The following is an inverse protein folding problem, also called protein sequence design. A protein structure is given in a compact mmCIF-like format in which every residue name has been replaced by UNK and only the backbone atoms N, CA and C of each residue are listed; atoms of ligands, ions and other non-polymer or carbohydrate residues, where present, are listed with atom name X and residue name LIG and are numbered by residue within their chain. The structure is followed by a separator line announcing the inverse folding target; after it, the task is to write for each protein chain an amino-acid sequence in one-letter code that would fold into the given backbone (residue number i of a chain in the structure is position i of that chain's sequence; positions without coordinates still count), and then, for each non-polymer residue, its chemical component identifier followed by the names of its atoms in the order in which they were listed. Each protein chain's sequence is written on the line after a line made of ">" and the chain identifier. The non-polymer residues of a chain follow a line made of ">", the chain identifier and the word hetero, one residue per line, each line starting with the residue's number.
data_IF_072881455261
#
_entry.id   IF_072881455261
#
_cell.length_a   1.000
_cell.length_b   1.000
_cell.length_c   1.000
_cell.angle_alpha   90.00
_cell.angle_beta   90.00
_cell.angle_gamma   90.00
#
_symmetry.space_group_name_H-M   'P 1'
#
loop_
_entity.id
_entity.type
_entity.pdbx_description
1 polymer ?
#
# COMPACT_ATOMS: atom_id res chain seq x y z
N UNK A 1 5.66 -25.71 12.71
CA UNK A 1 6.52 -25.38 11.15
C UNK A 1 6.11 -24.57 10.94
N UNK A 2 6.57 -23.06 10.74
CA UNK A 2 6.46 -21.63 10.27
C UNK A 2 5.90 -21.93 8.87
N UNK A 3 4.75 -21.87 8.32
CA UNK A 3 4.61 -21.76 6.71
C UNK A 3 4.90 -20.55 6.60
N UNK A 4 6.44 -19.69 6.44
CA UNK A 4 6.36 -18.56 6.01
C UNK A 4 5.97 -18.50 4.34
N UNK A 5 5.35 -18.34 4.34
CA UNK A 5 4.50 -18.78 2.72
C UNK A 5 4.13 -17.79 2.01
N UNK A 6 4.52 -16.05 2.62
CA UNK A 6 4.49 -14.80 2.05
C UNK A 6 5.07 -14.95 0.82
N UNK A 7 4.46 -14.61 -0.57
CA UNK A 7 4.39 -13.85 -1.53
C UNK A 7 5.47 -12.70 -1.86
N UNK A 8 6.25 -12.07 -0.98
CA UNK A 8 6.67 -10.78 -1.50
C UNK A 8 7.62 -10.39 -2.49
N UNK A 9 6.93 -9.31 -3.08
CA UNK A 9 7.09 -8.57 -4.12
C UNK A 9 8.03 -7.07 -3.78
N UNK A 10 8.98 -6.96 -3.69
CA UNK A 10 9.24 -5.55 -4.08
C UNK A 10 9.92 -4.38 -5.15
N UNK A 11 9.33 -3.56 -5.59
CA UNK A 11 9.97 -3.11 -6.48
C UNK A 11 10.37 -1.34 -6.25
N UNK A 12 11.10 -0.66 -7.04
CA UNK A 12 11.47 0.29 -6.92
C UNK A 12 10.94 1.57 -8.11
N UNK A 13 10.53 2.59 -7.51
CA UNK A 13 9.82 3.52 -8.64
C UNK A 13 10.62 4.87 -8.15
N UNK A 14 10.62 5.60 -9.84
CA UNK A 14 11.16 7.33 -9.26
C UNK A 14 10.14 7.75 -8.77
N UNK A 15 10.13 8.89 -7.93
CA UNK A 15 9.17 10.00 -7.78
C UNK A 15 8.78 10.63 -8.95
N UNK A 16 7.37 10.85 -9.48
CA UNK A 16 7.01 11.69 -10.92
C UNK A 16 7.49 10.85 -11.90
N UNK A 17 7.95 9.82 -11.98
CA UNK A 17 8.01 8.95 -13.25
C UNK A 17 7.08 7.98 -13.75
N UNK A 18 6.43 8.54 -14.60
CA UNK A 18 5.21 7.51 -15.63
C UNK A 18 5.55 6.26 -15.49
N UNK A 19 5.12 5.60 -14.36
CA UNK A 19 4.90 3.71 -14.18
C UNK A 19 4.15 3.23 -13.52
N UNK A 20 3.43 2.17 -14.38
CA UNK A 20 2.81 1.49 -13.83
C UNK A 20 2.94 0.41 -13.01
N UNK A 21 2.30 0.30 -11.38
CA UNK A 21 2.61 -0.61 -11.12
C UNK A 21 1.86 -1.93 -11.00
N UNK A 22 2.57 -3.23 -10.95
CA UNK A 22 2.47 -3.98 -11.24
C UNK A 22 1.85 -4.80 -9.89
N UNK A 23 0.49 -5.09 -9.77
CA UNK A 23 -0.07 -5.38 -8.56
C UNK A 23 -0.75 -6.84 -9.36
N UNK A 24 -0.94 -7.82 -7.46
CA UNK A 24 -1.09 -9.04 -7.51
C UNK A 24 -3.17 -8.97 -7.89
N UNK A 25 -3.63 -10.17 -9.14
CA UNK A 25 -4.70 -9.99 -8.98
C UNK A 25 -5.45 -10.92 -8.30
N UNK A 26 -4.74 -11.04 -6.94
CA UNK A 26 -5.43 -11.72 -5.80
C UNK A 26 -4.97 -11.18 -4.16
N UNK A 27 -6.51 -10.92 -3.41
CA UNK A 27 -5.81 -10.39 -2.51
C UNK A 27 -4.59 -10.21 -1.83
N UNK A 28 -4.17 -8.39 -1.49
CA UNK A 28 -2.70 -8.81 -1.38
C UNK A 28 -2.54 -7.42 0.24
N UNK A 29 -1.57 -7.13 0.80
CA UNK A 29 -1.13 -5.78 1.14
C UNK A 29 -0.05 -5.38 0.69
N UNK A 30 -0.11 -3.92 1.01
CA UNK A 30 1.21 -3.24 0.30
C UNK A 30 1.89 -2.20 1.31
N UNK A 31 3.30 -2.19 1.11
CA UNK A 31 4.10 -1.17 2.09
C UNK A 31 4.43 -0.44 1.19
N UNK A 32 4.12 0.56 1.26
CA UNK A 32 4.90 2.43 0.81
C UNK A 32 5.97 2.72 1.55
N UNK A 33 7.23 2.91 0.59
CA UNK A 33 8.41 3.55 1.68
C UNK A 33 8.55 4.87 0.20
N UNK A 34 8.11 5.75 1.51
CA UNK A 34 8.56 7.14 1.03
C UNK A 34 9.67 7.56 0.89
N UNK A 35 10.44 7.58 0.18
CA UNK A 35 11.96 8.03 0.35
C UNK A 35 12.67 9.57 0.05
N UNK A 36 11.54 9.77 -1.14
CA UNK A 36 11.68 11.02 -2.06
C UNK A 36 11.13 12.08 -1.14
N UNK A 37 11.74 13.33 -1.37
CA UNK A 37 10.93 14.35 -0.87
C UNK A 37 10.59 15.71 -1.86
N UNK A 38 10.66 14.82 -3.04
CA UNK A 38 10.13 15.90 -4.61
C UNK A 38 8.88 14.96 -5.20
N UNK A 39 7.38 15.12 -4.17
CA UNK A 39 6.88 14.49 -5.09
C UNK A 39 5.60 15.40 -5.12
N UNK A 40 5.31 15.59 -6.70
CA UNK A 40 4.31 16.40 -7.20
C UNK A 40 2.83 15.57 -6.71
N UNK A 41 1.97 15.91 -6.37
CA UNK A 41 0.82 15.51 -5.82
C UNK A 41 -0.39 14.93 -6.91
N UNK A 42 -0.31 15.23 -8.32
CA UNK A 42 -1.10 14.80 -9.15
C UNK A 42 -0.25 13.05 -9.24
N UNK A 43 0.89 12.88 -8.88
CA UNK A 43 1.58 11.96 -9.42
C UNK A 43 1.43 11.11 -8.00
N UNK A 44 1.03 11.50 -6.80
CA UNK A 44 0.89 10.87 -5.72
C UNK A 44 -0.65 10.56 -5.82
N UNK A 45 -1.41 10.73 -6.34
CA UNK A 45 -2.52 10.91 -6.15
C UNK A 45 -3.12 9.30 -7.35
N UNK A 46 -1.93 9.56 -8.37
CA UNK A 46 -1.94 8.66 -9.81
C UNK A 46 -1.38 7.63 -9.29
N UNK A 47 -0.47 7.06 -8.29
CA UNK A 47 0.16 6.41 -7.68
C UNK A 47 -1.34 4.98 -6.70
N UNK A 48 -1.55 6.14 -5.84
CA UNK A 48 -2.57 5.88 -5.01
C UNK A 48 -4.30 5.59 -5.59
N UNK A 49 -4.22 5.90 -6.59
CA UNK A 49 -5.71 5.63 -7.46
C UNK A 49 -4.97 3.85 -8.21
N UNK A 50 -4.19 3.91 -8.67
CA UNK A 50 -3.72 2.38 -9.11
C UNK A 50 -4.06 1.13 -7.93
N UNK A 51 -3.55 1.94 -7.02
CA UNK A 51 -3.61 0.63 -5.78
C UNK A 51 -4.93 0.70 -5.21
N UNK A 52 -5.98 1.74 -5.13
CA UNK A 52 -7.25 1.27 -5.03
C UNK A 52 -8.00 1.05 -6.19
N UNK A 53 -7.61 1.36 -7.11
CA UNK A 53 -8.56 0.84 -8.49
C UNK A 53 -7.75 -1.09 -9.00
N UNK A 54 -7.29 -1.25 -8.42
CA UNK A 54 -7.26 -2.64 -8.11
C UNK A 54 -7.73 -3.92 -7.44
N UNK A 55 -8.73 -3.03 -6.61
CA UNK A 55 -9.82 -3.51 -5.76
C UNK A 55 -9.38 -4.72 -4.99
N UNK A 56 -8.07 -5.09 -5.31
CA UNK A 56 -7.55 -6.42 -4.01
C UNK A 56 -7.04 -6.22 -3.43
N UNK A 57 -6.22 -4.70 -3.04
CA UNK A 57 -5.23 -4.31 -2.00
C UNK A 57 -6.36 -4.55 -0.71
N UNK A 58 -6.05 -4.98 0.16
CA UNK A 58 -6.99 -5.32 1.53
C UNK A 58 -6.13 -4.23 2.84
N UNK A 59 -4.57 -4.25 2.43
CA UNK A 59 -4.57 -3.36 3.56
C UNK A 59 -3.20 -1.96 2.61
N UNK A 60 -3.16 -1.10 2.55
CA UNK A 60 -1.86 -0.51 2.80
C UNK A 60 -1.31 0.18 3.88
N UNK A 61 -0.39 0.07 3.51
CA UNK A 61 0.80 0.73 4.61
C UNK A 61 2.10 1.83 4.10
N UNK A 62 2.08 2.83 4.91
CA UNK A 62 2.89 3.86 4.44
C UNK A 62 4.23 4.58 5.77
N UNK A 63 5.32 4.17 5.05
CA UNK A 63 6.26 5.10 5.91
C UNK A 63 6.89 6.29 5.03
N UNK A 64 8.12 6.60 5.81
CA UNK A 64 8.85 7.74 5.41
C UNK A 64 8.45 9.25 5.22
N UNK A 65 8.76 9.62 3.97
CA UNK A 65 8.47 11.10 3.44
C UNK A 65 6.54 11.57 3.15
N UNK A 66 6.12 12.53 4.24
CA UNK A 66 4.98 13.17 4.32
C UNK A 66 3.83 11.46 3.95
N UNK A 67 3.94 10.26 4.71
CA UNK A 67 3.50 9.50 4.64
C UNK A 67 1.88 9.32 5.56
N UNK A 68 1.89 10.24 6.09
CA UNK A 68 0.28 11.01 6.60
C UNK A 68 -0.64 11.12 5.26
N UNK A 69 -0.01 11.92 4.65
CA UNK A 69 -0.77 12.47 3.19
C UNK A 69 -0.81 11.19 2.38
N UNK A 70 0.29 10.68 1.77
CA UNK A 70 -0.01 9.32 1.19
C UNK A 70 -1.32 8.31 1.96
N UNK A 71 -1.04 8.27 2.86
CA UNK A 71 -2.80 7.46 4.18
C UNK A 71 -3.79 8.46 3.49
N UNK A 72 -3.69 10.03 3.60
CA UNK A 72 -5.20 10.62 3.34
C UNK A 72 -5.19 10.33 2.07
N UNK A 73 -4.79 10.42 1.68
CA UNK A 73 -4.84 10.37 -0.04
C UNK A 73 -5.57 8.65 -0.71
N UNK A 74 -4.66 8.18 0.30
CA UNK A 74 -5.62 6.33 -0.72
C UNK A 74 -6.62 6.59 0.26
N UNK A 75 -6.96 6.70 1.52
CA UNK A 75 -8.59 6.84 1.92
C UNK A 75 -9.62 7.70 1.38
N UNK A 76 -8.98 8.85 0.77
CA UNK A 76 -10.23 10.11 -0.07
C UNK A 76 -9.95 9.10 -1.75
N UNK A 77 -9.34 8.59 -2.50
CA UNK A 77 -9.28 7.41 -3.50
C UNK A 77 -9.84 6.97 -3.52
N UNK A 78 -9.97 6.01 -2.65
CA UNK A 78 -10.72 4.94 -2.45
C UNK A 78 -12.40 4.96 -1.67
N UNK A 79 -12.50 6.02 -1.00
CA UNK A 79 -14.04 6.85 -1.12
C UNK A 79 -14.45 7.20 -2.58
N UNK A 80 -13.50 8.05 -3.39
CA UNK A 80 -13.72 8.38 -4.70
C UNK A 80 -14.30 7.13 -5.97
N UNK A 81 -13.57 6.54 -5.28
CA UNK A 81 -13.61 5.10 -6.10
C UNK A 81 -15.47 4.61 -6.32
N UNK A 82 -16.15 4.50 -4.68
CA UNK A 82 -17.30 4.27 -4.47
C UNK A 82 -18.02 4.93 -4.15
N UNK A 83 -18.06 6.00 -4.82
CA UNK A 83 -18.82 7.09 -4.79
C UNK A 83 -19.22 7.76 -2.98
N UNK A 84 -18.49 7.32 -2.16
CA UNK A 84 -18.62 7.44 -0.49
C UNK A 84 -19.19 6.50 0.08
N UNK A 85 -19.88 5.81 -0.78
CA UNK A 85 -20.67 4.12 -0.67
C UNK A 85 -19.71 2.96 -0.58
N UNK A 86 -18.88 2.81 0.46
CA UNK A 86 -17.68 1.35 0.18
C UNK A 86 -18.75 0.50 0.34
N UNK A 87 -18.22 -0.73 -0.26
CA UNK A 87 -18.90 -2.52 0.23
C UNK A 87 -18.18 -2.69 2.13
N UNK A 88 -19.74 -3.55 1.83
CA UNK A 88 -19.90 -3.40 3.76
C UNK A 88 -19.29 -4.90 3.97
N UNK A 89 -18.55 -5.71 2.33
CA UNK A 89 -17.66 -6.64 2.79
C UNK A 89 -16.05 -6.09 2.18
N UNK A 90 -16.42 -5.47 2.00
CA UNK A 90 -14.41 -4.90 1.43
C UNK A 90 -14.33 -3.78 2.43
N UNK A 91 -13.06 -3.54 3.21
CA UNK A 91 -12.56 -2.96 4.12
C UNK A 91 -10.87 -3.10 3.54
N UNK A 92 -10.96 -1.47 2.78
CA UNK A 92 -9.58 -0.90 2.79
C UNK A 92 -9.14 -0.61 3.58
N UNK A 93 -7.98 -1.25 4.34
CA UNK A 93 -7.64 -0.45 5.66
C UNK A 93 -6.06 0.67 5.21
N UNK A 94 -6.05 1.10 5.80
CA UNK A 94 -4.58 2.47 5.61
C UNK A 94 -3.83 2.71 6.79
N UNK A 95 -3.30 2.65 7.03
CA UNK A 95 -1.86 2.81 8.07
C UNK A 95 -0.17 3.70 7.82
N UNK A 96 -0.18 4.69 8.77
CA UNK A 96 1.04 5.51 8.59
C UNK A 96 1.96 5.07 9.55
N UNK A 97 3.46 4.68 9.45
CA UNK A 97 4.37 4.50 10.90
C UNK A 97 5.36 5.61 10.48
N UNK A 98 5.46 6.14 11.41
CA UNK A 98 6.69 7.25 11.81
C UNK A 98 8.51 7.11 11.56
N UNK A 99 8.42 6.14 12.60
CA UNK A 99 9.34 5.97 13.54
C UNK A 99 10.17 4.35 13.50
N UNK A 100 9.17 3.54 12.65
CA UNK A 100 9.06 2.04 12.98
C UNK A 100 10.29 1.54 11.42
N UNK A 101 10.61 0.45 11.95
CA UNK A 101 11.65 -0.15 10.54
C UNK A 101 11.00 -0.74 9.87
N UNK A 102 11.27 -0.64 8.60
CA UNK A 102 11.36 -1.53 7.48
C UNK A 102 10.28 -3.18 7.88
N UNK A 103 11.29 -3.81 8.35
CA UNK A 103 11.39 -4.91 9.57
C UNK A 103 10.33 -4.91 10.09
N UNK A 104 10.24 -3.72 11.44
CA UNK A 104 8.70 -3.58 11.94
C UNK A 104 7.37 -3.94 11.53
N UNK A 105 7.59 -3.21 10.32
CA UNK A 105 6.21 -2.61 9.68
C UNK A 105 6.12 -4.29 8.61
N UNK A 106 6.86 -4.65 7.95
CA UNK A 106 6.62 -6.13 7.32
C UNK A 106 6.43 -7.06 8.23
N UNK A 107 6.92 -6.93 9.44
CA UNK A 107 6.71 -8.72 10.54
C UNK A 107 5.16 -7.75 10.59
N UNK A 108 4.70 -6.89 11.50
CA UNK A 108 3.54 -6.16 11.68
C UNK A 108 2.44 -7.09 9.97
N UNK A 109 2.80 -6.80 8.98
CA UNK A 109 2.31 -7.18 8.14
C UNK A 109 1.88 -8.45 7.94
N UNK A 110 3.54 -9.08 8.03
CA UNK A 110 3.40 -10.69 8.10
C UNK A 110 2.22 -11.41 8.94
N UNK A 111 1.95 -10.91 9.92
CA UNK A 111 0.93 -10.78 11.15
C UNK A 111 -0.19 -11.40 10.78
N UNK A 112 -0.74 -10.31 10.36
CA UNK A 112 -2.06 -9.61 10.10
C UNK A 112 -2.79 -10.05 8.83
N UNK A 113 -1.52 -10.50 7.73
CA UNK A 113 -1.96 -11.37 6.29
C UNK A 113 -2.10 -13.31 6.86
N UNK A 114 -1.46 -13.65 8.20
CA UNK A 114 -1.86 -14.65 8.29
C UNK A 114 -2.82 -14.78 9.11
N UNK A 115 -3.71 -14.29 9.83
CA UNK A 115 -4.82 -13.48 10.72
C UNK A 115 -5.96 -13.64 9.44
N UNK A 116 -5.66 -13.21 8.10
CA UNK A 116 -6.39 -12.84 6.81
C UNK A 116 -6.74 -14.13 5.82
N UNK A 117 -5.42 -15.32 6.24
CA UNK A 117 -5.05 -15.87 5.07
C UNK A 117 -4.82 -15.37 3.61
N UNK A 118 -3.76 -14.31 3.75
CA UNK A 118 -3.45 -13.50 2.16
C UNK A 118 -2.11 -14.00 2.56
N UNK A 119 -1.17 -14.07 1.22
CA UNK A 119 0.01 -14.83 1.16
C UNK A 119 0.63 -13.77 0.18
N UNK A 120 0.01 -12.76 -0.49
CA UNK A 120 0.94 -11.67 -1.38
C UNK A 120 1.16 -10.49 -0.24
N UNK A 121 2.02 -10.24 -0.49
CA UNK A 121 2.57 -8.84 0.20
C UNK A 121 3.53 -7.63 -1.01
N UNK A 122 3.43 -6.60 -1.04
CA UNK A 122 3.97 -6.06 -2.08
C UNK A 122 4.52 -4.60 -1.25
N UNK A 123 6.18 -4.47 -1.61
CA UNK A 123 6.97 -3.24 -0.36
C UNK A 123 6.96 -2.54 -2.18
N UNK A 124 7.06 -1.68 -2.26
CA UNK A 124 7.17 -0.04 -3.47
C UNK A 124 8.32 1.09 -2.71
N UNK A 125 9.69 1.02 -2.95
CA UNK A 125 9.95 1.55 -2.81
C UNK A 125 10.13 3.27 -3.80
N UNK A 126 9.90 4.35 -3.27
CA UNK A 126 9.71 5.70 -4.34
C UNK A 126 10.74 6.33 -3.60
N UNK A 127 11.84 6.71 -4.92
CA UNK A 127 13.24 7.37 -4.55
C UNK A 127 12.88 8.50 -5.42
#
# INVERSE_FOLDING_TARGET
>A
MEKDCSDIRSYRIRANEEKHLILPEQPYYIILVVESTQILPEWRNWICDQIVYSKHCIQAMVTGYERSIWDDVLDENYLVLYNYQPPVDHCFMTTWHEDETLEDITECAKITMQLKDISNLVIVHIE
#
